data_IF_073480026895
#
_entry.id   IF_073480026895
#
_cell.length_a   1.000
_cell.length_b   1.000
_cell.length_c   1.000
_cell.angle_alpha   90.00
_cell.angle_beta   90.00
_cell.angle_gamma   90.00
#
_symmetry.space_group_name_H-M   'P 1'
#
loop_
_entity.id
_entity.type
_entity.pdbx_description
1 polymer ?
#
# COMPACT_ATOMS: atom_id res chain seq x y z
N UNK A 1 -12.79 12.28 3.15
CA UNK A 1 -12.14 11.14 3.21
C UNK A 1 -10.86 10.84 2.91
N UNK A 2 -10.10 10.59 4.76
CA UNK A 2 -8.38 10.45 3.95
C UNK A 2 -8.07 9.56 3.37
N UNK A 3 -6.63 9.52 1.95
CA UNK A 3 -6.30 8.66 1.52
C UNK A 3 -5.86 7.35 2.36
N UNK A 4 -5.27 7.18 3.46
CA UNK A 4 -5.08 5.70 4.05
C UNK A 4 -6.61 4.80 4.36
N UNK A 5 -7.89 5.48 4.64
CA UNK A 5 -9.16 4.92 4.67
C UNK A 5 -9.57 4.68 3.37
N UNK A 6 -9.10 5.15 2.46
CA UNK A 6 -9.82 4.92 1.10
C UNK A 6 -8.96 4.01 0.75
N UNK A 7 -7.72 3.88 0.32
CA UNK A 7 -7.13 2.60 -0.06
C UNK A 7 -7.01 1.35 1.06
N UNK A 8 -7.35 1.69 2.22
CA UNK A 8 -7.89 0.52 3.12
C UNK A 8 -9.16 -0.41 2.51
N UNK A 9 -9.70 0.72 2.17
CA UNK A 9 -11.66 0.28 2.00
C UNK A 9 -11.17 -0.49 0.71
N UNK A 10 -10.35 0.05 -0.56
CA UNK A 10 -10.37 -0.83 -1.34
C UNK A 10 -9.77 -1.95 -0.96
N UNK A 11 -8.48 -1.84 -0.84
CA UNK A 11 -7.88 -3.28 -0.29
C UNK A 11 -8.94 -4.17 0.47
N UNK A 12 -9.84 -4.04 1.44
CA UNK A 12 -10.88 -4.91 1.91
C UNK A 12 -11.61 -5.21 0.94
N UNK A 13 -11.93 -4.66 0.04
CA UNK A 13 -13.37 -4.50 -1.09
C UNK A 13 -12.36 -5.73 -2.08
N UNK A 14 -11.01 -6.17 -2.16
CA UNK A 14 -10.31 -6.93 -2.89
C UNK A 14 -9.96 -8.08 -2.82
N UNK A 15 -9.40 -7.96 -1.39
CA UNK A 15 -8.87 -9.52 -1.18
C UNK A 15 -9.30 -9.20 0.76
N UNK A 16 -9.24 -10.64 1.17
CA UNK A 16 -9.87 -11.08 2.34
C UNK A 16 -8.13 -10.84 3.18
N UNK A 17 -8.16 -10.09 3.52
CA UNK A 17 -7.24 -9.40 4.68
C UNK A 17 -6.88 -10.00 6.14
N UNK A 18 -5.91 -10.44 6.55
CA UNK A 18 -5.43 -10.72 7.59
C UNK A 18 -4.83 -10.03 8.72
N UNK A 19 -4.14 -9.16 7.84
CA UNK A 19 -3.67 -8.01 8.36
C UNK A 19 -3.17 -6.80 7.17
N UNK A 20 -3.61 -5.73 7.71
CA UNK A 20 -3.33 -4.49 6.87
C UNK A 20 -3.24 -3.18 7.96
N UNK A 21 -1.94 -3.10 7.58
CA UNK A 21 -1.54 -1.72 8.12
C UNK A 21 -0.81 -0.40 6.91
N UNK A 22 -1.53 0.81 7.34
CA UNK A 22 -0.98 1.70 6.22
C UNK A 22 -0.33 2.88 6.94
N UNK A 23 0.59 3.19 6.53
CA UNK A 23 1.31 4.27 7.61
C UNK A 23 1.62 5.14 6.55
N UNK A 24 1.51 6.54 6.67
CA UNK A 24 1.70 7.59 6.20
C UNK A 24 3.33 7.91 6.48
N UNK A 25 4.32 7.87 5.53
CA UNK A 25 5.12 7.88 5.55
C UNK A 25 6.28 9.27 4.84
N UNK A 26 5.29 10.22 4.73
CA UNK A 26 5.57 11.40 4.32
C UNK A 26 6.62 12.01 4.90
N UNK A 27 6.64 12.45 5.78
CA UNK A 27 7.66 13.36 6.40
C UNK A 27 8.94 12.90 6.52
N UNK A 28 9.25 11.61 6.55
CA UNK A 28 10.69 11.48 6.09
C UNK A 28 11.19 11.36 4.74
N UNK A 29 10.27 11.73 3.90
CA UNK A 29 10.61 12.13 2.24
C UNK A 29 10.83 14.00 2.52
N UNK A 30 10.59 14.71 3.30
CA UNK A 30 11.03 16.28 3.40
C UNK A 30 12.19 16.19 2.62
N UNK A 31 11.88 17.35 2.02
CA UNK A 31 12.88 17.73 0.62
C UNK A 31 13.26 16.54 -0.06
N UNK A 32 12.55 15.34 -0.57
CA UNK A 32 13.01 14.87 -1.46
C UNK A 32 11.71 14.81 -2.48
N UNK A 33 11.51 14.74 -3.70
CA UNK A 33 11.02 14.72 -5.10
C UNK A 33 9.74 14.25 -4.62
N UNK A 34 8.35 14.82 -4.91
CA UNK A 34 7.08 14.61 -4.51
C UNK A 34 6.69 14.85 -3.35
N UNK A 35 7.50 15.39 -2.22
CA UNK A 35 6.92 15.56 -0.90
C UNK A 35 6.32 16.95 -1.07
N UNK A 36 5.04 17.22 -0.71
CA UNK A 36 4.11 18.07 -0.53
C UNK A 36 3.37 18.16 0.66
N UNK A 37 4.00 19.59 1.43
CA UNK A 37 3.47 19.38 2.89
C UNK A 37 2.00 19.27 3.30
N UNK A 38 1.61 19.15 4.28
CA UNK A 38 0.53 18.50 4.82
C UNK A 38 0.08 17.52 4.32
N UNK A 39 -0.05 16.66 2.82
CA UNK A 39 -0.17 15.60 1.97
C UNK A 39 0.58 14.72 2.22
N UNK A 40 -0.55 13.58 1.98
CA UNK A 40 -0.49 11.63 2.20
C UNK A 40 0.50 11.34 1.03
N UNK A 41 1.93 12.20 0.63
CA UNK A 41 2.70 11.59 -0.59
C UNK A 41 3.51 10.40 -0.82
N UNK A 42 3.90 9.83 0.67
CA UNK A 42 4.35 8.59 0.58
C UNK A 42 3.82 7.91 1.79
N UNK A 43 3.12 6.09 1.25
CA UNK A 43 2.94 5.78 2.46
C UNK A 43 3.64 4.14 2.28
N UNK A 44 3.42 3.49 3.36
CA UNK A 44 4.08 1.97 3.36
C UNK A 44 2.62 1.28 3.74
N UNK A 45 2.59 0.03 3.12
CA UNK A 45 1.73 -0.93 3.28
C UNK A 45 1.73 -1.95 3.52
N UNK A 46 1.59 -2.76 4.56
CA UNK A 46 1.68 -3.68 4.79
C UNK A 46 0.65 -5.14 5.12
N UNK A 47 0.13 -5.48 4.33
CA UNK A 47 -1.04 -6.37 4.41
C UNK A 47 -0.53 -8.25 4.29
N UNK A 48 -1.19 -8.84 5.04
CA UNK A 48 -1.08 -10.29 4.54
C UNK A 48 -2.53 -10.28 4.15
N UNK A 49 -2.47 -11.50 3.33
CA UNK A 49 -3.61 -12.23 2.57
C UNK A 49 -2.94 -13.60 1.90
N UNK A 50 -4.06 -14.26 1.95
CA UNK A 50 -3.76 -15.53 1.44
C UNK A 50 -4.19 -15.55 0.01
N UNK A 51 -4.77 -14.69 -0.61
CA UNK A 51 -5.44 -14.32 -2.08
C UNK A 51 -3.72 -13.94 -2.49
N UNK A 52 -2.82 -13.60 -2.19
CA UNK A 52 -1.29 -13.11 -2.63
C UNK A 52 -0.43 -14.73 -2.92
N UNK A 53 -1.26 -15.82 -2.77
CA UNK A 53 -0.58 -16.89 -3.02
C UNK A 53 -0.71 -17.29 -4.41
N UNK A 54 0.64 -17.58 -5.13
CA UNK A 54 0.79 -18.11 -6.59
C UNK A 54 1.02 -17.20 -7.31
N UNK A 55 1.42 -15.73 -6.55
CA UNK A 55 1.47 -14.44 -7.39
C UNK A 55 2.83 -14.01 -6.85
N UNK A 56 3.68 -13.80 -7.59
CA UNK A 56 5.32 -13.18 -7.31
C UNK A 56 5.03 -11.72 -6.80
N UNK A 57 6.13 -11.48 -5.81
CA UNK A 57 5.85 -10.30 -5.48
C UNK A 57 5.58 -9.14 -6.31
N UNK A 58 6.13 -8.56 -7.40
CA UNK A 58 6.35 -7.68 -8.09
C UNK A 58 4.47 -8.14 -8.92
N UNK A 59 4.24 -9.31 -8.86
CA UNK A 59 2.57 -9.14 -9.35
C UNK A 59 1.76 -8.57 -8.23
N UNK A 60 1.71 -8.94 -6.80
CA UNK A 60 1.18 -8.45 -5.97
C UNK A 60 1.30 -6.82 -6.14
N UNK A 61 2.57 -6.32 -5.94
CA UNK A 61 2.71 -5.05 -6.08
C UNK A 61 1.82 -3.83 -7.33
N UNK A 62 1.78 -5.05 -8.65
CA UNK A 62 1.08 -4.34 -9.84
C UNK A 62 -0.43 -4.27 -9.33
N UNK A 63 -0.40 -5.62 -8.99
CA UNK A 63 -1.96 -4.83 -8.72
C UNK A 63 -2.51 -4.41 -7.75
N UNK A 64 -1.82 -3.64 -7.01
CA UNK A 64 -2.19 -3.20 -6.07
C UNK A 64 -1.94 -1.28 -6.47
N UNK A 65 -0.98 -1.52 -7.25
CA UNK A 65 -0.50 -0.27 -7.84
C UNK A 65 -2.01 0.13 -8.84
N UNK A 66 -2.36 -0.86 -9.16
CA UNK A 66 -3.57 -0.82 -10.02
C UNK A 66 -4.79 -0.21 -9.74
N UNK A 67 -5.23 -0.65 -8.56
CA UNK A 67 -6.22 -0.71 -7.83
C UNK A 67 -5.91 0.90 -7.22
N UNK A 68 -5.06 1.55 -6.66
CA UNK A 68 -4.98 2.60 -5.80
C UNK A 68 -4.40 3.50 -6.88
N UNK A 69 -4.46 3.69 -8.43
CA UNK A 69 -3.93 4.07 -9.83
C UNK A 69 -4.56 5.52 -9.19
N UNK A 70 -6.00 6.29 -9.18
CA UNK A 70 -6.71 7.32 -8.98
C UNK A 70 -5.55 8.27 -7.46
N UNK A 71 -5.05 7.48 -6.85
CA UNK A 71 -4.35 8.36 -5.55
C UNK A 71 -3.08 8.53 -6.49
N UNK A 72 -2.48 7.77 -6.77
CA UNK A 72 -1.40 8.20 -7.76
C UNK A 72 -1.29 10.02 -9.13
N UNK A 73 -2.68 9.30 -9.33
CA UNK A 73 -2.98 11.08 -9.87
C UNK A 73 -3.55 11.65 -9.15
N UNK A 74 -3.10 11.93 -8.18
CA UNK A 74 -3.75 12.96 -6.91
C UNK A 74 -2.54 13.15 -5.88
N UNK A 75 -1.41 13.50 -6.19
CA UNK A 75 -0.46 13.54 -5.10
C UNK A 75 0.25 12.36 -4.82
N UNK A 76 -0.38 11.53 -4.62
CA UNK A 76 0.58 10.22 -3.98
C UNK A 76 1.57 10.44 -5.17
N UNK A 77 3.02 10.25 -4.61
CA UNK A 77 4.28 9.92 -5.05
C UNK A 77 4.56 8.39 -5.13
N UNK A 78 4.85 8.07 -3.61
CA UNK A 78 5.67 6.58 -3.98
C UNK A 78 4.95 5.91 -2.82
N UNK A 79 4.61 4.00 -2.78
CA UNK A 79 4.56 3.78 -2.00
C UNK A 79 5.34 2.44 -1.62
N UNK A 80 5.49 1.91 -0.52
CA UNK A 80 6.33 1.18 -0.65
C UNK A 80 5.30 -0.20 0.35
N UNK A 81 5.50 -1.76 -0.48
CA UNK A 81 4.83 -2.21 -0.21
C UNK A 81 5.42 -2.95 0.62
N UNK A 82 5.05 -4.20 1.37
CA UNK A 82 5.03 -5.66 1.97
C UNK A 82 3.83 -6.30 1.95
N UNK A 83 4.00 -7.08 0.72
CA UNK A 83 2.65 -8.41 0.89
C UNK A 83 2.60 -9.54 0.53
N UNK A 84 2.19 -9.92 1.82
CA UNK A 84 2.84 -11.63 2.07
C UNK A 84 1.19 -12.49 2.42
N UNK A 85 1.65 -13.50 1.79
CA UNK A 85 1.10 -14.76 2.43
C UNK A 85 1.09 -15.02 4.25
N UNK A 86 -0.01 -15.66 4.15
CA UNK A 86 -0.05 -15.85 5.96
C UNK A 86 1.54 -16.92 6.33
N UNK A 87 1.75 -17.84 5.05
CA UNK A 87 2.98 -18.36 5.11
C UNK A 87 3.97 -17.80 5.64
N UNK A 88 4.30 -17.25 4.75
CA UNK A 88 5.36 -15.67 4.56
C UNK A 88 5.81 -15.30 5.67
N UNK A 89 4.63 -14.97 6.63
CA UNK A 89 4.39 -14.25 7.23
C UNK A 89 4.91 -14.47 8.85
N UNK A 90 4.21 -15.79 8.99
CA UNK A 90 5.01 -16.87 9.55
C UNK A 90 6.66 -17.30 9.71
N UNK A 91 7.20 -16.85 8.31
CA UNK A 91 8.63 -17.45 8.59
C UNK A 91 9.34 -16.17 8.46
N UNK A 92 8.69 -14.71 8.68
CA UNK A 92 9.78 -13.65 8.48
C UNK A 92 10.05 -13.33 10.07
#
# INVERSE_FOLDING_TARGET
>A
MKRKLKIKQILKQNFNLKICKIEDVSESHRGHKGFIEGKETHLSIFAVSDDFRDLTRVDRQRILNNLIANEFKNDLHAVTYTLLTSEEFKNN
#
